data_IF_919177661042
#
_entry.id   IF_919177661042
#
_cell.length_a   1.000
_cell.length_b   1.000
_cell.length_c   1.000
_cell.angle_alpha   90.00
_cell.angle_beta   90.00
_cell.angle_gamma   90.00
#
_symmetry.space_group_name_H-M   'P 1'
#
loop_
_entity.id
_entity.type
_entity.pdbx_description
1 polymer ?
#
# COMPACT_ATOMS: atom_id res chain seq x y z
N UNK A 1 15.57 13.99 -15.74
CA UNK A 1 13.37 13.94 -16.26
C UNK A 1 13.47 13.68 -14.75
N UNK A 2 12.19 14.60 -14.36
CA UNK A 2 11.50 14.75 -13.00
C UNK A 2 10.76 13.15 -13.17
N UNK A 3 10.46 12.05 -12.30
CA UNK A 3 9.82 11.48 -11.98
C UNK A 3 8.83 11.77 -11.40
N UNK A 4 7.44 12.25 -11.96
CA UNK A 4 6.40 13.10 -11.37
C UNK A 4 5.28 11.91 -10.69
N UNK A 5 5.73 11.88 -9.58
CA UNK A 5 5.17 11.75 -8.66
C UNK A 5 3.82 12.05 -8.42
N UNK A 6 2.54 11.55 -8.28
CA UNK A 6 1.24 12.25 -8.37
C UNK A 6 0.56 11.14 -7.87
N UNK A 7 -1.22 11.93 -7.45
CA UNK A 7 -2.33 11.74 -7.05
C UNK A 7 -3.03 10.89 -8.91
N UNK A 8 -3.61 10.09 -9.14
CA UNK A 8 -4.21 9.44 -9.85
C UNK A 8 -5.16 10.42 -10.31
N UNK A 9 -4.83 11.19 -11.56
CA UNK A 9 -6.23 12.06 -11.52
C UNK A 9 -7.22 11.27 -13.18
N UNK A 10 -6.91 10.06 -14.07
CA UNK A 10 -7.12 9.28 -14.79
C UNK A 10 -8.62 8.24 -13.91
N UNK A 11 -9.82 8.43 -14.22
CA UNK A 11 -10.82 7.59 -13.78
C UNK A 11 -10.78 6.39 -14.67
N UNK A 12 -10.16 6.12 -15.87
CA UNK A 12 -10.49 4.74 -16.38
C UNK A 12 -8.96 3.99 -15.66
N UNK A 13 -7.68 4.74 -15.48
CA UNK A 13 -7.17 4.16 -14.53
C UNK A 13 -7.13 3.77 -13.30
N UNK A 14 -7.77 4.63 -12.54
CA UNK A 14 -8.51 4.02 -11.19
C UNK A 14 -9.85 3.08 -11.22
N UNK A 15 -10.43 3.15 -12.14
CA UNK A 15 -11.61 2.25 -11.99
C UNK A 15 -10.70 0.67 -12.21
N UNK A 16 -9.73 0.38 -13.38
CA UNK A 16 -9.04 -0.71 -13.59
C UNK A 16 -8.22 -0.86 -11.82
N UNK A 17 -7.73 0.03 -11.79
CA UNK A 17 -6.75 -0.91 -9.98
C UNK A 17 -7.84 -0.71 -9.04
N UNK A 18 -8.70 0.07 -9.14
CA UNK A 18 -9.88 -0.53 -7.94
C UNK A 18 -10.89 -1.65 -7.94
N UNK A 19 -10.69 -1.99 -9.22
CA UNK A 19 -11.45 -3.41 -9.44
C UNK A 19 -10.45 -4.52 -9.25
N UNK A 20 -9.39 -4.44 -9.53
CA UNK A 20 -8.22 -5.22 -9.31
C UNK A 20 -7.91 -4.99 -8.16
N UNK A 21 -7.89 -4.00 -6.68
CA UNK A 21 -7.72 -4.21 -5.64
C UNK A 21 -8.60 -4.35 -4.35
N UNK A 22 -10.26 -4.55 -4.62
CA UNK A 22 -10.99 -4.86 -4.31
C UNK A 22 -11.09 -6.54 -4.21
N UNK A 23 -9.95 -7.53 -5.02
CA UNK A 23 -9.64 -8.48 -5.12
C UNK A 23 -8.42 -8.65 -3.52
N UNK A 24 -7.28 -7.88 -3.57
CA UNK A 24 -6.51 -7.58 -2.10
C UNK A 24 -6.84 -7.08 -1.29
N UNK A 25 -7.91 -6.56 -0.89
CA UNK A 25 -8.68 -5.98 0.45
C UNK A 25 -9.33 -7.09 1.26
N UNK A 26 -9.11 -7.90 0.72
CA UNK A 26 -9.81 -9.38 1.99
C UNK A 26 -8.72 -9.63 2.85
N UNK A 27 -8.47 -9.57 3.77
CA UNK A 27 -7.11 -10.24 4.93
C UNK A 27 -7.64 -12.06 4.16
N UNK A 28 -6.76 -12.49 3.91
CA UNK A 28 -6.18 -14.41 3.33
C UNK A 28 -5.72 -14.88 4.37
N UNK A 29 -6.26 -14.74 5.74
CA UNK A 29 -5.86 -15.39 6.88
C UNK A 29 -6.47 -16.87 7.02
N UNK A 30 -5.79 -17.70 7.09
CA UNK A 30 -5.79 -19.36 6.78
C UNK A 30 -6.17 -19.90 5.51
N UNK A 31 -5.87 -19.33 4.45
CA UNK A 31 -6.20 -19.59 2.88
C UNK A 31 -4.71 -19.78 2.03
N UNK A 32 -4.38 -20.82 1.96
CA UNK A 32 -3.40 -20.54 1.32
C UNK A 32 -2.70 -21.62 0.35
N UNK A 33 -3.29 -21.30 -1.01
CA UNK A 33 -1.78 -22.12 -2.55
C UNK A 33 -0.60 -22.03 -1.66
N UNK A 34 -0.18 -23.12 -2.03
CA UNK A 34 1.45 -23.36 -1.45
C UNK A 34 2.28 -22.43 -2.21
N UNK A 35 2.32 -21.87 -2.87
CA UNK A 35 2.80 -20.88 -3.93
C UNK A 35 2.54 -19.62 -3.20
N UNK A 36 2.15 -19.17 -2.44
CA UNK A 36 1.48 -18.03 -1.81
C UNK A 36 2.66 -17.65 -0.81
N UNK A 37 3.72 -16.64 -0.15
CA UNK A 37 4.15 -16.45 0.86
C UNK A 37 3.59 -15.26 1.45
N UNK A 38 3.69 -14.97 2.46
CA UNK A 38 2.78 -13.98 3.54
C UNK A 38 3.71 -13.85 5.13
N UNK A 39 3.24 -12.30 5.47
CA UNK A 39 4.48 -11.57 5.98
C UNK A 39 3.43 -10.63 7.05
N UNK A 40 3.51 -10.45 8.37
CA UNK A 40 2.52 -9.86 9.23
C UNK A 40 3.74 -8.87 9.55
N UNK A 41 2.92 -7.33 10.06
CA UNK A 41 3.94 -6.21 10.85
C UNK A 41 3.06 -5.12 11.12
N UNK A 42 3.39 -4.42 11.84
CA UNK A 42 2.83 -3.28 11.79
C UNK A 42 2.14 -2.54 11.05
N UNK A 43 1.10 -2.23 11.23
CA UNK A 43 0.44 -1.37 10.38
C UNK A 43 1.02 0.24 9.83
N UNK A 44 2.03 0.58 10.86
CA UNK A 44 2.80 1.97 10.45
C UNK A 44 4.15 1.64 9.99
N UNK A 45 4.37 0.47 9.61
CA UNK A 45 5.44 0.57 8.90
C UNK A 45 5.81 0.79 7.31
N UNK A 46 4.52 0.94 6.33
CA UNK A 46 4.65 2.04 5.43
C UNK A 46 5.69 3.41 5.78
N UNK A 47 5.40 3.91 6.80
CA UNK A 47 6.42 5.48 7.27
C UNK A 47 7.32 5.02 7.98
N UNK A 48 8.31 3.99 7.85
CA UNK A 48 9.76 3.40 8.36
C UNK A 48 10.57 3.34 7.49
N UNK A 49 11.58 4.06 8.30
CA UNK A 49 13.31 3.77 7.03
C UNK A 49 13.04 2.22 7.18
N UNK A 50 13.69 1.76 5.68
CA UNK A 50 13.26 0.79 4.93
C UNK A 50 12.52 0.29 4.44
N UNK A 51 11.39 0.38 4.68
CA UNK A 51 10.05 -0.03 4.25
C UNK A 51 9.91 0.06 2.05
N UNK A 52 10.26 1.36 1.92
CA UNK A 52 10.25 1.50 0.71
C UNK A 52 11.43 0.58 -0.63
N UNK A 53 12.39 0.42 0.40
CA UNK A 53 13.43 0.06 0.00
C UNK A 53 12.75 -1.69 -0.02
N UNK A 54 12.40 -2.10 1.05
CA UNK A 54 11.95 -3.56 0.58
C UNK A 54 10.94 -3.58 -0.27
N UNK A 55 9.67 -2.55 -0.22
CA UNK A 55 8.56 -3.43 -1.52
C UNK A 55 9.77 -2.43 -2.87
N UNK A 56 10.38 -1.87 -3.36
CA UNK A 56 11.12 -2.06 -4.49
C UNK A 56 11.72 -3.41 -5.04
N UNK A 57 12.69 -4.07 -3.72
CA UNK A 57 12.40 -5.44 -4.05
C UNK A 57 11.53 -6.17 -4.28
N UNK A 58 10.24 -6.45 -3.90
CA UNK A 58 9.09 -6.84 -4.02
C UNK A 58 8.82 -6.81 -5.59
N UNK A 59 8.77 -5.54 -5.72
CA UNK A 59 8.42 -4.94 -7.54
C UNK A 59 9.70 -5.57 -8.52
N UNK A 60 10.72 -6.09 -8.20
CA UNK A 60 11.41 -6.45 -8.73
C UNK A 60 11.84 -7.41 -9.22
N UNK A 61 11.19 -8.58 -8.12
CA UNK A 61 11.13 -9.60 -8.41
C UNK A 61 9.31 -9.69 -9.30
N UNK A 62 8.64 -9.32 -8.92
CA UNK A 62 7.31 -9.03 -10.13
C UNK A 62 7.34 -8.34 -11.28
N UNK A 63 8.62 -7.54 -12.14
CA UNK A 63 8.72 -7.07 -13.08
C UNK A 63 8.06 -5.60 -13.29
N UNK A 64 7.53 -5.34 -12.06
CA UNK A 64 6.93 -3.85 -11.80
C UNK A 64 7.69 -2.64 -11.73
N UNK A 65 7.70 -1.78 -12.53
CA UNK A 65 7.87 -0.40 -12.45
C UNK A 65 7.42 0.54 -12.03
N UNK A 66 6.13 0.29 -11.30
CA UNK A 66 5.45 1.26 -10.69
C UNK A 66 4.61 0.58 -9.58
N UNK A 67 4.55 1.30 -8.78
CA UNK A 67 4.15 0.83 -7.24
C UNK A 67 2.61 2.09 -6.98
N UNK A 68 1.86 1.26 -6.67
CA UNK A 68 0.51 2.48 -5.81
C UNK A 68 0.11 2.55 -4.63
N UNK A 69 0.00 3.49 -3.96
CA UNK A 69 -0.38 3.65 -2.21
C UNK A 69 -1.97 4.14 -2.32
N UNK A 70 -3.03 3.46 -2.12
CA UNK A 70 -4.54 3.89 -1.94
C UNK A 70 -4.62 3.56 -1.18
N UNK A 71 -5.30 5.56 -0.25
CA UNK A 71 -6.01 5.03 1.05
C UNK A 71 -7.35 4.56 0.78
N UNK A 72 -7.50 3.55 1.43
CA UNK A 72 -8.81 2.57 1.39
C UNK A 72 -10.13 3.64 2.06
N UNK A 73 -10.12 4.20 3.05
CA UNK A 73 -10.71 4.92 3.65
C UNK A 73 -11.29 5.96 2.48
N UNK A 74 -10.78 7.03 2.07
CA UNK A 74 -10.79 7.76 1.09
C UNK A 74 -11.18 7.27 -0.41
N UNK A 75 -10.68 5.88 -0.64
CA UNK A 75 -10.98 5.13 -2.22
C UNK A 75 -12.79 5.23 -1.99
N UNK A 76 -13.50 4.75 -0.80
CA UNK A 76 -14.92 4.51 -0.67
C UNK A 76 -16.09 5.76 -0.70
N UNK A 77 -15.40 7.06 -0.18
CA UNK A 77 -16.07 8.68 -0.07
C UNK A 77 -16.31 8.80 -1.35
N UNK A 78 -17.22 9.37 -1.53
CA UNK A 78 -17.38 9.68 -2.77
C UNK A 78 -17.16 11.26 -3.26
N UNK A 79 -16.65 11.89 -1.60
CA UNK A 79 -16.46 13.43 -1.61
C UNK A 79 -14.96 14.11 -2.40
N UNK A 80 -14.33 12.79 -2.33
CA UNK A 80 -12.41 12.82 -2.00
C UNK A 80 -12.39 13.89 -3.95
N UNK A 81 -12.54 12.88 -4.45
CA UNK A 81 -12.84 13.38 -6.27
C UNK A 81 -13.43 14.26 -6.52
N UNK A 82 -14.48 14.56 -6.05
CA UNK A 82 -15.39 15.85 -5.77
C UNK A 82 -14.53 16.80 -5.83
N UNK A 83 -13.55 16.93 -4.49
CA UNK A 83 -13.22 17.99 -3.50
C UNK A 83 -11.55 18.02 -4.50
N UNK A 84 -10.66 17.60 -4.56
CA UNK A 84 -9.57 17.30 -5.03
C UNK A 84 -9.41 17.53 -6.74
N UNK A 85 -10.44 17.30 -7.48
CA UNK A 85 -9.85 16.68 -8.92
C UNK A 85 -9.33 15.80 -8.72
N UNK A 86 -8.46 14.83 -7.84
CA UNK A 86 -7.95 13.41 -8.24
C UNK A 86 -8.87 12.56 -7.07
N UNK A 87 -7.85 11.24 -7.70
CA UNK A 87 -8.29 10.30 -6.56
C UNK A 87 -7.08 9.82 -5.50
N UNK A 88 -7.77 9.10 -4.34
CA UNK A 88 -7.12 8.99 -3.23
C UNK A 88 -6.21 8.05 -3.02
N UNK A 89 -5.22 7.97 -4.08
CA UNK A 89 -4.06 7.16 -5.00
C UNK A 89 -3.12 7.43 -5.55
N UNK A 90 -1.60 7.13 -4.88
CA UNK A 90 -0.62 7.85 -5.65
C UNK A 90 0.10 7.01 -6.03
N UNK A 91 0.97 7.46 -7.40
CA UNK A 91 1.97 6.64 -8.43
C UNK A 91 3.13 6.96 -7.67
N UNK A 92 3.50 5.83 -7.55
CA UNK A 92 5.16 5.84 -6.75
C UNK A 92 5.95 4.84 -8.16
N UNK A 93 7.27 5.87 -8.69
CA UNK A 93 7.85 5.33 -9.81
C UNK A 93 9.27 4.53 -8.65
N UNK A 94 9.63 3.04 -9.08
CA UNK A 94 10.40 2.05 -8.13
C UNK A 94 11.57 2.96 -8.64
N UNK A 95 12.04 3.84 -9.19
CA UNK A 95 12.87 4.91 -8.78
C UNK A 95 13.50 5.87 -8.20
N UNK A 96 12.00 6.04 -7.43
CA UNK A 96 12.39 6.98 -6.02
C UNK A 96 12.97 6.69 -5.09
N UNK A 97 13.65 7.88 -4.35
CA UNK A 97 13.99 7.79 -3.38
C UNK A 97 13.42 7.43 -2.31
N UNK A 98 13.26 6.89 -1.22
CA UNK A 98 12.73 6.93 -0.02
C UNK A 98 12.30 8.01 0.52
N UNK A 99 12.85 9.35 0.75
CA UNK A 99 12.36 10.61 1.35
C UNK A 99 11.74 10.92 -0.07
N UNK A 100 11.61 10.81 -1.21
CA UNK A 100 10.80 11.05 -2.22
C UNK A 100 9.97 10.23 -2.15
N UNK A 101 9.58 8.81 -1.65
CA UNK A 101 8.77 8.22 -1.43
C UNK A 101 7.37 9.11 -0.09
N UNK A 102 8.29 9.26 0.83
CA UNK A 102 7.68 9.79 2.40
C UNK A 102 6.84 11.05 1.50
N UNK A 103 8.01 12.08 1.01
CA UNK A 103 7.73 13.39 0.65
C UNK A 103 5.93 13.24 -0.22
N UNK A 104 5.99 12.79 -0.99
CA UNK A 104 4.58 11.93 -1.76
C UNK A 104 3.40 11.87 -0.89
N UNK A 105 3.92 10.77 -0.13
CA UNK A 105 2.44 10.55 0.66
C UNK A 105 2.29 11.59 1.91
N UNK A 106 2.76 12.52 1.91
CA UNK A 106 2.37 13.97 2.78
C UNK A 106 2.19 15.12 1.47
N UNK A 107 2.19 14.59 0.44
CA UNK A 107 1.60 16.07 -0.78
C UNK A 107 0.40 15.98 -0.55
N UNK A 108 -0.48 17.38 -0.42
CA UNK A 108 -1.58 17.67 -0.59
C UNK A 108 -2.26 17.48 -2.02
N UNK A 109 -3.81 16.61 -1.80
CA UNK A 109 -4.33 16.78 -2.92
C UNK A 109 -4.43 17.33 -3.94
N UNK A 110 -4.25 17.42 -5.24
CA UNK A 110 -4.96 18.23 -6.19
C UNK A 110 -4.43 19.88 -6.34
N UNK A 111 -3.30 19.97 -5.32
CA UNK A 111 -2.35 21.17 -5.09
C UNK A 111 -3.72 22.29 -4.23
N UNK A 112 -4.81 21.51 -4.03
CA UNK A 112 -5.78 22.78 -3.21
C UNK A 112 -5.08 22.90 -1.92
N UNK A 113 -4.79 24.21 -2.54
CA UNK A 113 -3.49 25.24 -1.09
C UNK A 113 -4.68 25.58 0.54
N UNK A 114 -4.12 24.95 1.67
CA UNK A 114 -4.63 24.92 2.89
C UNK A 114 -5.85 23.53 3.23
N UNK A 115 -5.83 22.53 2.65
CA UNK A 115 -6.57 21.73 2.70
C UNK A 115 -5.79 20.30 3.28
N UNK A 116 -5.63 20.08 4.37
CA UNK A 116 -4.70 19.33 5.31
C UNK A 116 -5.00 17.93 5.17
N UNK A 117 -4.81 17.39 3.32
CA UNK A 117 -5.06 15.79 3.66
C UNK A 117 -3.61 15.24 3.34
N UNK A 118 -3.09 14.16 4.05
CA UNK A 118 -2.09 13.39 4.00
C UNK A 118 -2.11 12.17 3.90
N UNK A 119 -2.06 11.03 3.18
CA UNK A 119 -2.16 9.66 2.72
C UNK A 119 -1.45 9.11 4.00
N UNK A 120 -0.04 9.57 4.29
CA UNK A 120 0.59 9.62 5.43
C UNK A 120 -0.45 9.11 6.90
N UNK A 121 -1.35 9.99 7.18
CA UNK A 121 -2.46 10.16 7.88
C UNK A 121 -3.71 9.14 7.70
N UNK A 122 -3.56 7.85 7.18
CA UNK A 122 -4.62 7.34 6.76
C UNK A 122 -4.58 6.09 7.22
N UNK A 123 -5.81 5.41 7.86
CA UNK A 123 -6.17 4.62 8.45
C UNK A 123 -6.29 3.09 8.04
N UNK A 124 -6.45 2.80 6.77
CA UNK A 124 -6.21 1.91 6.28
C UNK A 124 -5.78 2.25 4.70
N UNK A 125 -4.90 1.10 4.52
CA UNK A 125 -4.25 1.26 2.31
C UNK A 125 -3.91 0.37 2.09
N UNK A 126 -3.53 0.35 0.79
CA UNK A 126 -2.52 -0.67 0.23
C UNK A 126 -1.91 -0.37 -0.87
N UNK A 127 -0.88 -1.33 -0.94
CA UNK A 127 0.28 -0.69 -1.27
C UNK A 127 0.45 -2.05 -2.68
N UNK A 128 0.39 -2.00 -4.19
CA UNK A 128 0.40 -3.06 -4.53
C UNK A 128 0.84 -2.21 -6.21
N UNK A 129 1.34 -3.43 -6.71
CA UNK A 129 1.62 -3.03 -8.04
C UNK A 129 0.67 -3.61 -9.34
N UNK A 130 1.08 -2.65 -10.57
CA UNK A 130 -0.38 -3.41 -11.48
C UNK A 130 -0.45 -4.60 -12.23
N UNK A 131 0.59 -5.28 -11.97
CA UNK A 131 0.75 -7.27 -12.18
C UNK A 131 -0.26 -7.18 -10.77
N UNK A 132 -0.44 -7.12 -9.71
CA UNK A 132 -1.47 -7.58 -8.57
C UNK A 132 -0.75 -8.98 -7.94
N UNK A 133 0.65 -9.32 -8.09
CA UNK A 133 1.37 -10.73 -8.20
C UNK A 133 1.89 -10.40 -6.22
N UNK A 134 1.78 -8.83 -5.90
CA UNK A 134 2.04 -8.84 -4.20
C UNK A 134 0.89 -7.88 -4.22
N UNK A 135 0.88 -7.59 -2.73
CA UNK A 135 0.32 -6.48 -2.21
C UNK A 135 0.67 -6.37 -0.60
N UNK A 136 0.90 -5.15 -0.16
CA UNK A 136 0.65 -4.89 1.48
C UNK A 136 -1.14 -4.28 1.72
N UNK A 137 -1.49 -4.92 2.39
CA UNK A 137 -2.64 -3.96 3.22
C UNK A 137 -2.48 -3.59 4.42
N UNK A 138 -2.92 -2.45 5.20
CA UNK A 138 -2.36 -2.27 6.36
C UNK A 138 -4.54 -1.74 6.77
N UNK A 139 -3.97 -2.00 8.01
CA UNK A 139 -5.70 -1.65 8.83
C UNK A 139 -5.38 -1.27 10.39
N UNK A 140 -5.64 0.07 11.00
CA UNK A 140 -5.69 0.76 12.07
C UNK A 140 -6.29 -0.34 13.18
N UNK A 141 -7.55 -0.50 12.46
CA UNK A 141 -8.48 -0.74 13.72
C UNK A 141 -7.79 -1.99 14.25
N UNK A 142 -7.27 -3.05 13.75
CA UNK A 142 -6.56 -4.43 14.33
C UNK A 142 -4.61 -3.93 14.22
N UNK A 143 -4.44 -2.68 14.08
CA UNK A 143 -3.02 -2.02 14.40
C UNK A 143 -1.90 -2.96 13.56
N UNK A 144 -2.74 -3.67 12.31
CA UNK A 144 -1.68 -4.54 11.44
C UNK A 144 -1.58 -4.27 10.21
N UNK A 145 -0.71 -5.15 8.96
CA UNK A 145 -0.41 -4.88 7.52
C UNK A 145 0.21 -6.40 7.42
N UNK A 146 -0.67 -6.95 6.22
CA UNK A 146 -0.30 -8.18 5.68
C UNK A 146 0.14 -8.11 3.90
N UNK A 147 1.73 -8.45 4.25
CA UNK A 147 2.11 -8.64 2.82
C UNK A 147 1.61 -10.16 1.96
N UNK A 148 1.00 -9.84 1.28
CA UNK A 148 1.08 -11.26 0.35
C UNK A 148 1.72 -11.26 -1.38
N UNK A 149 2.60 -12.31 -1.49
CA UNK A 149 3.00 -11.88 -2.93
C UNK A 149 3.10 -14.07 -3.21
N UNK A 150 2.98 -13.81 -4.56
CA UNK A 150 3.11 -14.98 -5.54
C UNK A 150 4.90 -14.94 -6.45
N UNK A 151 5.42 -14.25 -5.63
CA UNK A 151 6.73 -13.77 -6.59
C UNK A 151 7.97 -13.61 -5.48
N UNK A 152 7.63 -14.55 -4.27
CA UNK A 152 8.50 -14.92 -3.13
C UNK A 152 8.98 -13.18 -1.95
N UNK A 153 9.42 -13.44 -1.26
CA UNK A 153 9.61 -11.74 -0.65
C UNK A 153 11.05 -11.40 -0.64
N UNK A 154 11.62 -10.50 -0.19
CA UNK A 154 13.08 -10.12 0.07
C UNK A 154 12.93 -10.75 1.55
N UNK A 155 14.60 -10.91 1.54
CA UNK A 155 15.31 -11.23 2.97
C UNK A 155 14.77 -10.61 3.93
N UNK A 156 14.99 -11.02 4.67
CA UNK A 156 14.12 -10.54 6.32
C UNK A 156 15.52 -9.51 6.58
N UNK A 157 16.74 -9.26 6.34
CA UNK A 157 17.52 -8.47 6.71
C UNK A 157 17.05 -7.51 5.88
N UNK A 158 16.86 -6.64 4.92
CA UNK A 158 16.29 -6.32 4.65
C UNK A 158 15.11 -4.81 4.87
N UNK A 159 14.75 -5.43 5.56
CA UNK A 159 13.40 -5.01 6.33
C UNK A 159 13.65 -5.90 7.80
N UNK A 160 14.63 -4.38 8.71
CA UNK A 160 15.02 -5.54 10.10
C UNK A 160 13.83 -4.85 11.14
N UNK A 161 12.90 -5.78 10.57
CA UNK A 161 11.31 -5.30 11.35
C UNK A 161 10.43 -6.19 11.71
N UNK A 162 10.07 -5.92 13.50
CA UNK A 162 9.40 -7.37 13.42
C UNK A 162 8.16 -7.64 13.05
N UNK A 163 8.47 -8.87 11.99
CA UNK A 163 7.47 -9.84 11.31
C UNK A 163 6.90 -10.36 12.41
N UNK A 164 5.16 -10.54 12.27
CA UNK A 164 4.86 -11.33 13.62
C UNK A 164 4.20 -12.83 12.74
N UNK A 165 4.63 -13.75 13.38
CA UNK A 165 3.93 -14.71 12.93
C UNK A 165 2.22 -15.17 12.95
N UNK A 166 1.82 -15.97 12.35
CA UNK A 166 0.77 -16.44 11.77
C UNK A 166 -0.35 -16.47 12.74
N UNK A 167 0.19 -16.99 14.02
CA UNK A 167 -0.94 -17.02 15.38
C UNK A 167 -1.07 -15.81 16.03
N UNK A 168 -0.28 -14.90 15.73
CA UNK A 168 0.10 -13.59 16.47
C UNK A 168 -1.01 -12.51 15.57
N UNK A 169 -1.08 -12.85 14.44
CA UNK A 169 -1.81 -12.32 12.93
C UNK A 169 -3.20 -12.78 13.45
N UNK A 170 -3.15 -14.08 13.04
CA UNK A 170 -4.70 -14.32 13.67
C UNK A 170 -5.65 -13.69 14.95
N UNK A 171 -4.69 -13.96 15.81
CA UNK A 171 -5.23 -13.25 17.12
C UNK A 171 -5.73 -11.34 17.47
N UNK A 172 -5.02 -11.08 16.11
CA UNK A 172 -5.39 -9.90 16.16
C UNK A 172 -6.81 -9.36 15.15
N UNK A 173 -7.05 -10.54 13.94
CA UNK A 173 -7.91 -10.54 13.38
C UNK A 173 -9.19 -10.75 14.13
N UNK A 174 -9.21 -11.60 14.89
CA UNK A 174 -9.86 -12.21 15.73
C UNK A 174 -10.49 -11.53 17.11
N UNK A 175 -9.66 -10.53 17.46
CA UNK A 175 -10.02 -9.87 18.71
C UNK A 175 -11.28 -9.03 18.28
N UNK A 176 -11.84 -9.24 17.22
CA UNK A 176 -12.91 -8.25 16.72
C UNK A 176 -14.52 -9.02 17.14
N UNK A 177 -14.26 -9.70 17.62
CA UNK A 177 -15.63 -10.65 18.46
C UNK A 177 -15.80 -9.98 19.62
#
# INVERSE_FOLDING_TARGET
>A
MDSEMRYVSDTDLYRRLMNQAASLKSWQAGHVSPSTFRRYFDWQEFLVKGFWTYVVELARLSGDATIYFCDLEQATASFFAERFGVYPLVELDTSVTEPEYIAALNQEPGEVQGETFAVSNTSSYLVFPPSGKWHVHGEYSIEMAELVSTVGVPADIMFPHDFWDEVEALRRVGSDN
#
